data_IF_121389378192
#
_entry.id   IF_121389378192
#
_cell.length_a   1.000
_cell.length_b   1.000
_cell.length_c   1.000
_cell.angle_alpha   90.00
_cell.angle_beta   90.00
_cell.angle_gamma   90.00
#
_symmetry.space_group_name_H-M   'P 1'
#
loop_
_entity.id
_entity.type
_entity.pdbx_description
1 polymer ?
#
# COMPACT_ATOMS: atom_id res chain seq x y z
N UNK A 1 13.25 2.09 -7.47
CA UNK A 1 12.42 1.14 -7.18
C UNK A 1 12.07 0.53 -8.58
N UNK A 2 11.69 0.68 -8.98
CA UNK A 2 11.08 -0.76 -10.34
C UNK A 2 11.95 -0.98 -11.32
N UNK A 3 13.15 -0.42 -11.67
CA UNK A 3 14.24 -0.27 -12.22
C UNK A 3 15.32 -0.68 -11.45
N UNK A 4 15.60 -0.92 -10.21
CA UNK A 4 16.34 -1.31 -9.72
C UNK A 4 16.41 -2.18 -8.92
N UNK A 5 17.67 -2.66 -8.15
CA UNK A 5 17.34 -4.34 -7.27
C UNK A 5 16.64 -3.87 -5.99
N UNK A 6 16.07 -2.82 -5.96
CA UNK A 6 15.25 -2.13 -4.36
C UNK A 6 14.85 -3.22 -4.02
N UNK A 7 14.49 -4.09 -4.24
CA UNK A 7 13.60 -5.45 -2.88
C UNK A 7 14.83 -6.49 -3.39
N UNK A 8 15.19 -6.52 -3.78
CA UNK A 8 16.40 -8.22 -3.14
C UNK A 8 16.50 -8.41 -1.73
N UNK A 9 16.72 -8.33 -1.57
CA UNK A 9 16.76 -9.07 0.21
C UNK A 9 15.82 -8.43 1.00
N UNK A 10 14.53 -7.63 0.68
CA UNK A 10 13.33 -7.51 1.44
C UNK A 10 12.44 -8.82 1.53
N UNK A 11 12.08 -9.29 2.39
CA UNK A 11 10.91 -10.44 2.49
C UNK A 11 9.54 -9.77 2.24
N UNK A 12 9.16 -10.01 1.27
CA UNK A 12 7.53 -9.64 0.42
C UNK A 12 6.87 -10.04 2.11
N UNK A 13 5.91 -9.12 2.17
CA UNK A 13 5.32 -8.77 3.65
C UNK A 13 5.04 -8.33 5.25
N UNK A 14 7.18 -8.48 4.96
CA UNK A 14 7.43 -8.02 6.59
C UNK A 14 7.28 -6.65 6.56
N UNK A 15 7.24 -6.12 8.55
CA UNK A 15 7.23 -4.84 8.13
C UNK A 15 8.49 -4.11 7.94
N UNK A 16 9.98 -5.00 7.60
CA UNK A 16 10.74 -4.15 7.65
C UNK A 16 10.88 -3.47 5.32
N UNK A 17 9.73 -4.40 5.00
CA UNK A 17 9.83 -4.39 3.66
C UNK A 17 8.63 -3.03 3.31
N UNK A 18 7.88 -2.64 4.57
CA UNK A 18 6.82 -1.64 4.59
C UNK A 18 8.28 -0.78 4.51
N UNK A 19 9.04 -0.19 6.12
CA UNK A 19 9.69 0.70 6.33
C UNK A 19 10.64 1.25 5.30
N UNK A 20 10.99 0.19 4.56
CA UNK A 20 11.87 0.92 3.52
C UNK A 20 11.48 1.42 2.08
N UNK A 21 10.31 0.78 1.89
CA UNK A 21 9.77 1.73 0.91
C UNK A 21 9.06 2.71 1.20
N UNK A 22 8.47 3.29 2.42
CA UNK A 22 7.97 4.33 2.90
C UNK A 22 9.42 5.23 3.24
N UNK A 23 10.24 4.58 3.64
CA UNK A 23 11.64 5.38 3.50
C UNK A 23 12.14 5.88 2.05
N UNK A 24 12.14 4.98 1.16
CA UNK A 24 12.43 4.75 -0.07
C UNK A 24 11.72 6.39 -0.53
N UNK A 25 10.35 6.45 -0.43
CA UNK A 25 9.52 7.20 -1.20
C UNK A 25 9.88 8.86 -0.68
N UNK A 26 10.63 8.95 0.78
CA UNK A 26 9.85 10.31 1.36
C UNK A 26 11.33 10.65 2.17
N UNK A 27 11.96 9.88 2.00
CA UNK A 27 13.70 10.57 2.82
C UNK A 27 13.70 12.11 2.60
N UNK A 28 13.94 12.17 1.24
CA UNK A 28 13.98 13.41 0.76
C UNK A 28 12.75 14.71 1.32
N UNK A 29 12.04 14.51 1.86
CA UNK A 29 10.68 15.03 1.52
C UNK A 29 10.80 15.35 3.34
N UNK A 30 10.35 14.20 4.05
CA UNK A 30 9.98 13.99 5.69
C UNK A 30 11.19 13.40 6.54
N UNK A 31 11.40 14.28 7.49
CA UNK A 31 12.68 13.44 8.29
C UNK A 31 11.82 12.36 9.35
N UNK A 32 10.62 11.90 9.28
CA UNK A 32 10.48 10.80 9.94
C UNK A 32 10.17 9.76 8.89
N UNK A 33 10.85 9.60 7.66
CA UNK A 33 10.50 8.49 6.44
C UNK A 33 11.07 7.27 7.12
N UNK A 34 10.09 6.39 6.85
CA UNK A 34 10.83 4.84 7.47
C UNK A 34 10.56 4.87 9.10
N UNK A 35 10.03 6.06 9.65
CA UNK A 35 9.65 5.72 11.64
C UNK A 35 8.46 5.59 11.39
N UNK A 36 8.34 4.44 12.62
CA UNK A 36 7.00 4.49 13.37
C UNK A 36 6.37 5.75 13.67
N UNK A 37 5.16 6.31 13.48
CA UNK A 37 4.79 7.58 14.45
C UNK A 37 4.92 7.46 15.63
N UNK A 38 4.81 8.38 16.40
CA UNK A 38 4.77 8.39 17.94
C UNK A 38 3.58 9.14 18.59
N UNK A 39 2.46 9.68 17.63
CA UNK A 39 0.78 9.98 17.63
C UNK A 39 0.24 9.27 17.37
N UNK A 40 -1.09 9.32 18.26
CA UNK A 40 -2.12 8.80 17.81
C UNK A 40 -3.03 9.18 16.21
N UNK A 41 -3.75 9.00 15.63
CA UNK A 41 -4.30 9.34 14.41
C UNK A 41 -5.52 9.16 13.98
N UNK A 42 -6.24 9.66 13.21
CA UNK A 42 -8.02 9.32 12.90
C UNK A 42 -7.66 10.15 11.50
N UNK A 43 -8.70 9.21 11.01
CA UNK A 43 -9.23 10.30 9.70
C UNK A 43 -10.86 10.52 9.27
N UNK A 44 -11.23 11.42 9.92
CA UNK A 44 -13.14 11.54 9.53
C UNK A 44 -13.31 10.86 11.21
N UNK A 45 -14.62 10.18 11.24
CA UNK A 45 -14.69 9.14 12.06
C UNK A 45 -13.79 7.82 12.36
N UNK A 46 -12.66 7.78 11.62
CA UNK A 46 -12.42 6.54 11.31
C UNK A 46 -10.73 6.69 12.45
N UNK A 47 -10.89 5.77 13.39
CA UNK A 47 -9.72 5.51 14.45
C UNK A 47 -8.79 4.34 14.00
N UNK A 48 -7.04 5.06 13.59
CA UNK A 48 -6.19 3.77 13.35
C UNK A 48 -6.08 3.40 14.83
N UNK A 49 -5.37 2.53 14.50
CA UNK A 49 -4.74 1.55 15.81
C UNK A 49 -4.34 2.43 16.76
N UNK A 50 -4.84 2.58 18.24
CA UNK A 50 -4.23 3.54 19.28
C UNK A 50 -2.54 3.10 19.60
N UNK A 51 -1.48 4.26 19.61
CA UNK A 51 -0.19 4.09 19.54
C UNK A 51 0.11 2.81 20.78
N UNK A 52 -0.20 2.99 21.65
CA UNK A 52 -0.04 1.88 22.66
C UNK A 52 -0.40 0.75 22.05
N UNK A 53 -0.87 0.13 21.21
CA UNK A 53 -1.10 -1.22 20.71
C UNK A 53 -0.23 -1.60 19.41
N UNK A 54 0.39 -0.38 18.58
CA UNK A 54 1.04 -0.61 17.12
C UNK A 54 1.85 -1.30 17.26
N UNK A 55 2.61 -1.56 18.30
CA UNK A 55 3.88 -2.59 17.77
C UNK A 55 3.07 -3.88 17.56
N UNK A 56 2.14 -4.13 18.79
CA UNK A 56 2.08 -5.35 18.89
C UNK A 56 0.94 -5.88 17.89
N UNK A 57 -0.11 -4.73 17.59
CA UNK A 57 -0.52 -5.08 15.48
C UNK A 57 0.47 -5.35 14.76
N UNK A 58 1.64 -4.40 14.60
CA UNK A 58 2.82 -4.93 13.87
C UNK A 58 3.05 -6.34 13.39
N UNK A 59 3.32 -6.47 14.58
CA UNK A 59 4.36 -7.90 14.87
C UNK A 59 2.61 -8.88 14.57
N UNK A 60 1.63 -8.87 14.72
CA UNK A 60 0.92 -9.64 14.56
C UNK A 60 0.39 -9.82 13.15
N UNK A 61 0.51 -8.74 12.44
CA UNK A 61 -0.21 -8.77 10.86
C UNK A 61 1.54 -9.32 9.94
N UNK A 62 2.35 -8.98 10.85
CA UNK A 62 3.68 -9.51 9.89
C UNK A 62 3.75 -11.46 10.06
N UNK A 63 3.01 -11.79 11.06
CA UNK A 63 2.47 -13.43 11.13
C UNK A 63 1.30 -13.74 10.27
N UNK A 64 0.58 -13.03 9.64
CA UNK A 64 -0.41 -13.42 9.39
C UNK A 64 -0.17 -13.94 7.66
N UNK A 65 -1.24 -14.88 7.46
CA UNK A 65 -0.41 -15.68 6.11
C UNK A 65 -0.54 -14.69 4.85
N UNK A 66 -0.03 -15.02 3.69
CA UNK A 66 -0.08 -14.79 2.82
C UNK A 66 0.40 -15.56 1.48
N UNK A 67 -0.70 -16.82 1.54
CA UNK A 67 -0.57 -17.86 0.42
C UNK A 67 -1.68 -17.53 -0.45
N UNK A 68 -2.72 -17.06 -0.67
CA UNK A 68 -3.68 -16.69 -1.35
C UNK A 68 -4.30 -15.20 -1.48
N UNK A 69 -4.55 -14.98 -2.57
CA UNK A 69 -5.28 -13.78 -2.84
C UNK A 69 -5.96 -12.68 -1.73
N UNK A 70 -6.91 -13.66 -0.99
CA UNK A 70 -7.45 -13.44 0.21
C UNK A 70 -6.88 -13.06 1.40
N UNK A 71 -5.67 -13.68 1.65
CA UNK A 71 -5.38 -13.82 3.04
C UNK A 71 -4.59 -12.36 2.89
N UNK A 72 -3.52 -12.03 1.29
CA UNK A 72 -2.86 -11.14 1.09
C UNK A 72 -3.90 -9.80 1.68
N UNK A 73 -4.81 -9.38 1.02
CA UNK A 73 -5.79 -8.56 0.60
C UNK A 73 -5.87 -8.10 2.63
N UNK A 74 -6.68 -9.28 2.90
CA UNK A 74 -6.71 -9.40 4.43
C UNK A 74 -5.22 -8.96 5.58
N UNK A 75 -4.34 -9.18 5.08
CA UNK A 75 -3.27 -8.45 5.49
C UNK A 75 -2.42 -7.21 5.14
N UNK A 76 -3.50 -6.95 3.86
CA UNK A 76 -3.15 -5.33 3.33
C UNK A 76 -4.03 -4.79 4.16
N UNK A 77 -5.13 -5.21 4.38
CA UNK A 77 -6.56 -4.38 5.41
C UNK A 77 -6.13 -3.99 6.75
N UNK A 78 -5.58 -5.07 7.47
CA UNK A 78 -4.62 -4.77 8.64
C UNK A 78 -3.98 -3.82 8.99
N UNK A 79 -2.86 -3.69 8.13
CA UNK A 79 -2.06 -2.92 7.93
C UNK A 79 -2.05 -1.55 7.67
N UNK A 80 -3.84 -1.09 6.86
CA UNK A 80 -4.04 -0.08 6.69
C UNK A 80 -4.78 0.66 7.40
N UNK A 81 -5.42 -0.35 8.83
CA UNK A 81 -6.02 -0.35 9.75
C UNK A 81 -4.44 0.18 11.14
N UNK A 82 -3.89 -0.45 10.81
CA UNK A 82 -2.29 -0.22 11.98
C UNK A 82 -1.89 1.07 11.66
N UNK A 83 -1.72 1.59 9.78
CA UNK A 83 -1.43 2.90 9.49
C UNK A 83 0.20 3.43 10.39
N UNK A 84 1.02 2.90 10.52
CA UNK A 84 1.92 2.81 10.97
C UNK A 84 3.04 4.13 10.53
N UNK A 85 2.22 4.99 9.83
CA UNK A 85 3.60 6.15 9.42
C UNK A 85 2.55 7.22 9.88
N UNK A 86 3.27 8.76 10.10
CA UNK A 86 2.35 10.04 10.10
C UNK A 86 1.53 10.28 9.08
N UNK A 87 2.44 10.24 7.48
CA UNK A 87 1.71 10.47 6.06
C UNK A 87 2.92 9.36 5.61
N UNK A 88 1.97 9.52 4.25
CA UNK A 88 2.35 8.31 3.17
C UNK A 88 1.79 6.96 3.53
N UNK A 89 1.36 6.49 4.27
CA UNK A 89 0.80 5.30 4.46
C UNK A 89 0.21 4.73 3.45
N UNK A 90 -0.78 5.48 2.56
CA UNK A 90 -1.37 4.77 1.54
C UNK A 90 -0.62 4.59 0.00
N UNK A 91 0.31 5.53 -0.01
CA UNK A 91 1.45 5.59 -0.71
C UNK A 91 2.20 3.85 -0.70
N UNK A 92 2.93 3.72 0.40
CA UNK A 92 3.83 2.98 0.67
C UNK A 92 3.08 1.41 0.82
N UNK A 93 1.91 1.22 1.63
CA UNK A 93 1.34 0.33 1.61
C UNK A 93 0.41 -0.52 0.14
N UNK A 94 0.28 0.28 -0.71
CA UNK A 94 -0.11 -0.30 -2.24
C UNK A 94 1.07 -0.66 -2.95
N UNK A 95 2.36 0.28 -2.61
CA UNK A 95 3.89 -0.83 -3.68
C UNK A 95 3.80 -1.96 -2.08
N UNK A 96 4.03 -1.35 -0.98
CA UNK A 96 3.76 -3.10 -0.51
C UNK A 96 2.94 -4.46 -0.77
N UNK A 97 1.94 -3.82 -0.98
CA UNK A 97 0.54 -5.00 -1.41
C UNK A 97 1.26 -5.59 -2.99
N UNK A 98 1.85 -4.53 -4.07
CA UNK A 98 1.82 -5.12 -5.22
C UNK A 98 3.32 -6.25 -4.69
N UNK A 99 4.30 -6.06 -4.01
CA UNK A 99 5.22 -6.64 -3.88
C UNK A 99 5.06 -8.09 -3.56
N UNK A 100 4.06 -7.74 -2.89
CA UNK A 100 3.11 -9.79 -1.78
C UNK A 100 2.64 -10.18 -3.44
N UNK A 101 1.80 -9.71 -3.92
CA UNK A 101 1.03 -10.16 -5.11
C UNK A 101 2.05 -10.70 -5.90
N UNK A 102 2.76 -10.09 -6.58
CA UNK A 102 3.73 -10.67 -6.87
C UNK A 102 4.74 -11.39 -6.74
N UNK A 103 5.33 -11.27 -5.91
CA UNK A 103 5.92 -12.93 -4.67
C UNK A 103 5.05 -13.77 -4.83
N UNK A 104 3.84 -13.80 -4.31
CA UNK A 104 3.16 -15.18 -3.99
C UNK A 104 2.06 -15.55 -4.91
N UNK A 105 1.63 -14.90 -5.83
CA UNK A 105 0.44 -15.61 -6.59
C UNK A 105 0.99 -14.70 -7.79
N UNK A 106 2.04 -14.20 -8.50
CA UNK A 106 2.73 -13.82 -9.92
C UNK A 106 1.62 -12.67 -10.51
N UNK A 107 1.06 -12.05 -10.03
CA UNK A 107 0.10 -10.86 -10.25
C UNK A 107 0.66 -9.56 -9.09
N UNK A 108 -0.14 -8.44 -9.99
CA UNK A 108 0.27 -6.93 -9.36
C UNK A 108 -1.23 -6.21 -9.89
N UNK A 109 -1.66 -5.11 -8.81
CA UNK A 109 -2.85 -4.59 -9.44
C UNK A 109 -2.70 -3.48 -10.33
N UNK A 110 -3.40 -3.55 -11.71
CA UNK A 110 -3.39 -2.22 -12.66
C UNK A 110 -4.28 -1.39 -11.77
N UNK A 111 -3.96 -0.39 -11.13
CA UNK A 111 -4.55 0.82 -10.41
C UNK A 111 -5.19 1.77 -11.46
N UNK A 112 -4.59 1.41 -12.38
CA UNK A 112 -5.58 2.07 -13.55
C UNK A 112 -6.85 2.33 -14.07
N UNK A 113 -7.30 0.31 -13.60
CA UNK A 113 -8.88 -0.13 -13.77
C UNK A 113 -9.49 0.06 -12.53
N UNK A 114 -8.92 0.74 -11.34
CA UNK A 114 -9.88 0.85 -9.68
C UNK A 114 -9.89 2.31 -9.66
N UNK A 115 -11.22 2.22 -9.71
CA UNK A 115 -11.91 3.27 -9.23
C UNK A 115 -11.45 4.09 -7.88
N UNK A 116 -11.21 5.65 -7.65
CA UNK A 116 -10.97 6.01 -6.05
C UNK A 116 -12.04 5.97 -5.57
N UNK A 117 -13.14 6.29 -5.97
CA UNK A 117 -13.93 6.79 -4.98
C UNK A 117 -14.95 5.67 -4.23
N UNK A 118 -14.80 4.31 -4.71
CA UNK A 118 -15.00 2.86 -4.91
C UNK A 118 -13.88 2.58 -3.90
N UNK A 119 -12.56 2.86 -4.29
CA UNK A 119 -11.26 1.99 -3.83
C UNK A 119 -11.79 2.57 -2.07
N UNK A 120 -11.62 4.10 -2.17
CA UNK A 120 -11.32 4.73 -0.69
C UNK A 120 -12.72 4.34 0.29
N UNK A 121 -13.89 3.91 -0.16
CA UNK A 121 -15.27 3.80 0.56
C UNK A 121 -14.89 2.15 1.10
N UNK A 122 -14.87 1.31 -0.23
CA UNK A 122 -13.95 0.02 -0.03
C UNK A 122 -13.17 -0.01 1.35
N UNK A 123 -12.16 0.83 1.43
CA UNK A 123 -11.24 0.48 2.65
C UNK A 123 -11.54 0.95 3.58
N UNK A 124 -12.23 2.14 3.90
CA UNK A 124 -13.12 2.57 4.72
C UNK A 124 -14.18 1.64 5.39
N UNK A 125 -14.84 0.60 4.39
CA UNK A 125 -15.63 -0.69 5.30
C UNK A 125 -15.24 -1.84 5.95
N UNK A 126 -14.03 -2.19 5.26
CA UNK A 126 -12.94 -2.85 4.81
C UNK A 126 -12.81 -3.32 6.30
N UNK A 127 -12.60 -2.80 7.44
CA UNK A 127 -12.25 -3.23 8.88
C UNK A 127 -13.70 -4.04 9.23
N UNK A 128 -14.33 -4.10 9.07
CA UNK A 128 -15.91 -4.78 9.30
C UNK A 128 -16.02 -5.71 8.36
N UNK A 129 -16.09 -5.04 7.27
CA UNK A 129 -16.39 -6.20 5.50
C UNK A 129 -15.50 -5.77 4.47
N UNK A 130 -14.77 -6.63 4.10
CA UNK A 130 -13.64 -6.70 2.84
C UNK A 130 -13.73 -7.12 1.81
N UNK A 131 -15.64 -7.95 1.49
CA UNK A 131 -15.93 -8.29 -0.11
C UNK A 131 -15.35 -7.35 -0.45
N UNK A 132 -15.71 -5.96 -0.50
CA UNK A 132 -16.32 -4.83 -1.64
C UNK A 132 -14.29 -4.73 -1.78
N UNK A 133 -13.60 -4.26 -0.90
CA UNK A 133 -12.05 -3.91 -1.38
C UNK A 133 -11.09 -5.26 -2.02
N UNK A 134 -11.94 -6.97 -1.51
CA UNK A 134 -11.57 -8.36 -2.19
C UNK A 134 -12.12 -7.53 -3.70
N UNK A 135 -13.31 -7.45 -4.41
CA UNK A 135 -14.23 -7.57 -5.52
C UNK A 135 -13.03 -6.65 -6.31
N UNK A 136 -13.01 -5.62 -5.56
CA UNK A 136 -12.55 -4.24 -6.50
C UNK A 136 -11.02 -4.66 -7.07
N UNK A 137 -10.20 -5.22 -6.05
CA UNK A 137 -8.90 -5.19 -6.16
C UNK A 137 -8.59 -6.39 -7.08
N UNK A 138 -9.62 -7.57 -6.72
CA UNK A 138 -9.35 -8.80 -7.71
C UNK A 138 -9.85 -8.36 -9.31
N UNK A 139 -10.60 -7.40 -9.63
CA UNK A 139 -11.32 -7.57 -10.72
C UNK A 139 -10.07 -6.37 -11.35
N UNK A 140 -9.01 -5.66 -10.54
CA UNK A 140 -7.67 -5.11 -11.01
C UNK A 140 -6.55 -5.74 -11.54
N UNK A 141 -6.32 -7.18 -11.12
CA UNK A 141 -5.52 -7.74 -11.35
C UNK A 141 -4.97 -8.20 -12.68
N UNK A 142 -3.33 -8.03 -12.79
CA UNK A 142 -2.98 -8.41 -14.06
C UNK A 142 -1.52 -9.38 -13.69
N UNK A 143 -1.19 -9.76 -14.92
CA UNK A 143 -0.14 -11.06 -14.85
C UNK A 143 1.59 -10.37 -15.18
N UNK A 144 1.02 -8.82 -16.07
CA UNK A 144 2.03 -8.23 -16.42
C UNK A 144 2.79 -7.14 -15.06
N UNK A 145 3.59 -8.09 -14.64
CA UNK A 145 3.90 -7.79 -12.77
C UNK A 145 5.44 -6.61 -13.34
N UNK A 146 6.10 -7.06 -14.58
CA UNK A 146 7.17 -5.95 -15.14
C UNK A 146 6.88 -5.42 -15.87
N UNK A 147 5.75 -4.80 -16.38
CA UNK A 147 5.25 -3.62 -17.26
C UNK A 147 5.57 -2.39 -16.90
N UNK A 148 6.26 -1.71 -17.00
CA UNK A 148 6.63 -0.08 -16.48
C UNK A 148 5.75 0.47 -16.59
N UNK A 149 4.41 0.55 -17.79
CA UNK A 149 3.45 1.12 -17.65
C UNK A 149 2.38 1.09 -16.77
N UNK A 150 2.12 -0.15 -16.23
CA UNK A 150 1.65 -0.60 -15.11
C UNK A 150 1.71 0.44 -14.48
N UNK A 151 2.88 0.11 -13.53
CA UNK A 151 3.53 0.51 -12.54
C UNK A 151 3.44 2.25 -12.72
N UNK A 152 3.83 2.43 -13.73
CA UNK A 152 3.57 4.26 -13.62
C UNK A 152 2.74 4.31 -13.94
N UNK A 153 1.11 4.14 -14.52
CA UNK A 153 0.23 4.39 -14.26
C UNK A 153 -0.26 3.97 -12.75
N UNK A 154 0.03 3.00 -11.93
CA UNK A 154 -0.01 2.68 -10.68
C UNK A 154 0.63 4.42 -9.83
N UNK A 155 1.75 4.87 -9.62
CA UNK A 155 2.02 5.98 -9.63
C UNK A 155 0.94 7.32 -9.77
N UNK A 156 0.83 7.11 -10.79
CA UNK A 156 0.03 8.70 -11.53
C UNK A 156 -1.31 8.75 -10.58
N UNK A 157 -1.85 7.20 -10.33
CA UNK A 157 -3.11 6.99 -9.77
C UNK A 157 -2.85 7.51 -8.33
N UNK A 158 -1.76 7.09 -7.66
CA UNK A 158 -1.10 6.98 -6.58
C UNK A 158 -1.51 8.49 -5.50
N UNK A 159 -0.98 9.47 -6.75
CA UNK A 159 -0.95 11.04 -6.30
C UNK A 159 -2.40 11.35 -6.51
N UNK A 160 -3.56 11.02 -7.14
CA UNK A 160 -5.22 10.94 -7.38
C UNK A 160 -5.32 10.63 -6.43
N UNK A 161 -5.17 9.65 -5.58
CA UNK A 161 -5.74 9.54 -4.51
C UNK A 161 -5.30 9.86 -3.40
N UNK A 162 -4.53 10.67 -3.15
CA UNK A 162 -3.76 11.75 -2.04
C UNK A 162 -4.49 13.11 -2.15
N UNK A 163 -5.32 13.14 -3.30
CA UNK A 163 -5.98 14.64 -3.63
C UNK A 163 -5.28 15.35 -3.91
N UNK A 164 -4.04 15.15 -5.09
CA UNK A 164 -2.76 16.16 -5.84
C UNK A 164 -3.12 16.36 -6.90
N UNK A 165 -3.31 17.32 -7.20
CA UNK A 165 -3.66 17.86 -8.89
C UNK A 165 -2.36 16.81 -9.55
N UNK A 166 -2.99 16.10 -10.62
CA UNK A 166 -1.81 15.19 -11.39
C UNK A 166 -1.37 15.89 -12.43
N UNK A 167 0.10 15.89 -12.44
CA UNK A 167 0.47 15.77 -14.33
C UNK A 167 0.54 14.08 -14.83
N UNK A 168 0.75 13.54 -15.90
CA UNK A 168 0.82 12.51 -15.85
C UNK A 168 2.19 12.16 -16.51
N UNK A 169 3.13 10.70 -15.88
CA UNK A 169 4.53 11.49 -15.53
C UNK A 169 5.12 10.87 -17.15
N UNK A 170 3.71 10.48 -18.21
CA UNK A 170 4.15 11.05 -19.95
C UNK A 170 4.56 11.80 -20.26
N UNK A 171 3.80 13.28 -19.56
CA UNK A 171 3.90 14.45 -19.69
C UNK A 171 5.51 15.24 -19.02
N UNK A 172 5.91 14.46 -18.59
CA UNK A 172 7.61 15.10 -17.93
C UNK A 172 8.73 14.73 -18.63
N UNK A 173 8.64 14.13 -19.75
CA UNK A 173 10.00 14.06 -20.46
C UNK A 173 9.85 14.44 -21.92
N UNK A 174 9.39 15.09 -21.68
CA UNK A 174 9.01 16.35 -23.12
C UNK A 174 10.37 17.67 -22.37
#
# INVERSE_FOLDING_TARGET
MFESDFFDGLEPGSFEALVSIHKYLFEDIYDFAGKIRDVNLAKGNFRFVPLMYLNEALRNIEKMPQNSFDEIIEKYVEMNIAHPFREGNGRSTRIWLDNILKSEIGQVVDWSKVDKDDYLLAMERSPIKDIEIKYILKNALTDKINDRDVYMKGIDNSYYYEGYVTYKTENVLE
#
